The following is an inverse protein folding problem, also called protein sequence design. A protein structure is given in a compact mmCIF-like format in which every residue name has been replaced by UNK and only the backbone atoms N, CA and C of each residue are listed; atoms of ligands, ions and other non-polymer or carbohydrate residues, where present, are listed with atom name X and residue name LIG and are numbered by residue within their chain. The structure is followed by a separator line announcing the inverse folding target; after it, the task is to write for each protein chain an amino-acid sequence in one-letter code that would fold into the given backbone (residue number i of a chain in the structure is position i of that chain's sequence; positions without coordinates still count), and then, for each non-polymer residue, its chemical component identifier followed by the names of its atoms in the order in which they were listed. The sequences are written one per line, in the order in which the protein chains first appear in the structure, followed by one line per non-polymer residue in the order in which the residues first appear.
data_IF_859859795451
#
_entry.id   IF_859859795451
#
_cell.length_a   1.000
_cell.length_b   1.000
_cell.length_c   1.000
_cell.angle_alpha   90.00
_cell.angle_beta   90.00
_cell.angle_gamma   90.00
#
_symmetry.space_group_name_H-M   'P 1'
#
loop_
_entity.id
_entity.type
_entity.pdbx_description
1 polymer ?
#
# COMPACT_ATOMS: atom_id res chain seq x y z
N UNK A 1 -40.73 44.02 -13.63
CA UNK A 1 -40.19 42.73 -12.34
C UNK A 1 -39.24 41.61 -13.19
N UNK A 2 -37.49 41.96 -12.86
CA UNK A 2 -36.94 40.83 -13.34
C UNK A 2 -36.66 40.19 -11.83
N UNK A 3 -37.00 38.53 -12.66
CA UNK A 3 -36.69 37.11 -11.58
C UNK A 3 -35.02 36.81 -11.89
N UNK A 4 -34.51 37.01 -10.90
CA UNK A 4 -32.83 36.76 -11.51
C UNK A 4 -33.20 35.55 -10.52
N UNK A 5 -33.06 33.97 -11.29
CA UNK A 5 -32.71 32.64 -11.50
C UNK A 5 -31.69 32.72 -10.90
N UNK A 6 -31.18 32.78 -9.69
CA UNK A 6 -30.05 31.59 -8.78
C UNK A 6 -29.63 30.52 -9.41
N UNK A 7 -29.01 30.03 -10.66
CA UNK A 7 -28.53 28.52 -10.11
C UNK A 7 -27.69 28.30 -9.11
N UNK A 8 -27.87 27.75 -8.32
CA UNK A 8 -27.08 26.58 -7.33
C UNK A 8 -26.18 25.92 -8.25
N UNK A 9 -25.10 26.13 -8.55
CA UNK A 9 -24.33 24.87 -9.10
C UNK A 9 -23.50 24.13 -7.74
N UNK A 10 -24.39 22.85 -7.45
CA UNK A 10 -23.75 21.95 -6.43
C UNK A 10 -22.80 20.85 -7.21
N UNK A 11 -20.96 21.99 -6.63
CA UNK A 11 -19.94 21.42 -6.96
C UNK A 11 -20.01 19.94 -6.50
N UNK A 12 -20.38 18.99 -6.98
CA UNK A 12 -20.15 17.59 -6.66
C UNK A 12 -18.03 17.59 -6.52
N UNK A 13 -17.86 17.58 -5.31
CA UNK A 13 -16.48 17.53 -5.57
C UNK A 13 -15.92 16.10 -5.85
N UNK A 14 -15.61 15.47 -6.62
CA UNK A 14 -15.64 13.71 -7.01
C UNK A 14 -14.64 13.46 -5.24
N UNK A 15 -15.05 11.99 -5.26
CA UNK A 15 -14.50 11.44 -3.80
C UNK A 15 -13.20 11.27 -3.93
N UNK A 16 -12.49 10.92 -5.09
CA UNK A 16 -10.77 11.07 -5.31
C UNK A 16 -10.09 12.19 -5.89
N UNK A 17 -9.35 12.95 -5.74
CA UNK A 17 -8.44 13.84 -6.09
C UNK A 17 -7.22 13.17 -6.74
N UNK A 18 -7.39 11.73 -7.25
CA UNK A 18 -6.30 11.60 -8.00
C UNK A 18 -4.98 11.98 -8.40
N UNK A 19 -4.15 11.81 -7.42
CA UNK A 19 -2.02 12.17 -7.72
C UNK A 19 -1.14 11.68 -7.86
N UNK A 20 0.00 11.52 -8.83
CA UNK A 20 1.09 11.05 -8.96
C UNK A 20 1.89 11.42 -7.89
N UNK A 21 2.52 10.79 -6.92
CA UNK A 21 3.46 11.43 -5.90
C UNK A 21 4.77 10.41 -6.26
N UNK A 22 5.90 11.36 -6.58
CA UNK A 22 7.03 11.12 -7.02
C UNK A 22 7.92 11.15 -5.85
N UNK A 23 8.29 9.91 -5.27
CA UNK A 23 9.33 9.97 -3.97
C UNK A 23 10.93 9.55 -5.01
N UNK A 24 11.50 10.18 -5.29
CA UNK A 24 13.02 9.92 -5.49
C UNK A 24 14.18 9.41 -4.98
N UNK A 25 13.69 9.82 -3.70
CA UNK A 25 14.81 9.66 -2.31
C UNK A 25 14.31 7.77 -2.41
N UNK A 26 13.26 7.15 -2.29
CA UNK A 26 12.46 6.08 -1.86
C UNK A 26 12.09 5.36 -3.24
N UNK A 27 12.93 6.08 -4.63
CA UNK A 27 12.99 4.82 -5.19
C UNK A 27 11.61 4.82 -6.04
N UNK A 28 10.41 5.38 -6.07
CA UNK A 28 9.19 4.88 -6.43
C UNK A 28 8.61 6.16 -7.38
N UNK A 29 7.37 6.01 -8.35
CA UNK A 29 6.09 6.53 -8.02
C UNK A 29 5.03 5.96 -8.40
N UNK A 30 3.95 6.35 -7.35
CA UNK A 30 2.71 5.76 -6.85
C UNK A 30 1.28 7.01 -7.45
N UNK A 31 0.54 6.28 -7.90
CA UNK A 31 -0.55 6.94 -7.71
C UNK A 31 -1.73 7.08 -6.50
N UNK A 32 -1.92 8.40 -5.82
CA UNK A 32 -2.76 8.40 -4.43
C UNK A 32 -3.95 8.79 -4.87
N UNK A 33 -4.84 8.58 -4.02
CA UNK A 33 -6.21 8.99 -4.28
C UNK A 33 -6.50 10.75 -3.58
N UNK A 34 -5.71 11.25 -2.86
CA UNK A 34 -5.17 12.37 -2.65
C UNK A 34 -3.98 12.60 -2.09
N UNK A 35 -4.37 13.61 -1.80
CA UNK A 35 -2.07 14.08 -1.29
C UNK A 35 -1.78 13.37 0.37
N UNK A 36 -0.77 12.29 0.25
CA UNK A 36 -0.41 11.46 0.89
C UNK A 36 0.22 12.41 2.12
N UNK A 37 0.14 12.21 3.81
CA UNK A 37 0.99 12.37 4.38
C UNK A 37 2.48 11.43 4.47
N UNK A 38 3.62 12.09 4.89
CA UNK A 38 4.81 11.19 4.50
C UNK A 38 5.61 11.41 6.19
N UNK A 39 5.51 10.01 6.51
CA UNK A 39 6.43 10.02 7.96
C UNK A 39 8.00 9.40 7.63
N UNK A 40 9.05 9.95 8.14
CA UNK A 40 10.49 9.49 8.03
C UNK A 40 10.53 9.04 9.47
N UNK A 41 11.08 7.54 9.90
CA UNK A 41 11.50 7.21 10.78
C UNK A 41 12.76 6.15 10.69
N UNK A 42 13.17 6.16 11.81
CA UNK A 42 14.38 5.00 12.24
C UNK A 42 13.83 3.59 12.85
N UNK A 43 13.66 2.37 12.51
CA UNK A 43 13.46 1.36 13.07
C UNK A 43 14.65 0.31 13.90
N UNK A 44 14.64 0.04 14.45
CA UNK A 44 15.70 -0.78 14.95
C UNK A 44 15.36 -2.06 14.66
N UNK A 45 16.17 -3.01 13.88
CA UNK A 45 15.63 -4.54 13.67
C UNK A 45 17.38 -5.21 14.03
N UNK A 46 17.20 -6.57 14.71
CA UNK A 46 18.65 -7.34 15.41
C UNK A 46 19.96 -6.06 15.38
N UNK A 47 19.41 -5.07 16.15
CA UNK A 47 20.43 -4.12 16.60
C UNK A 47 21.13 -2.85 15.55
N UNK A 48 20.04 -3.21 14.22
CA UNK A 48 20.53 -2.28 13.37
C UNK A 48 19.52 -1.22 12.86
N UNK A 49 20.16 -0.12 12.77
CA UNK A 49 19.10 0.65 12.36
C UNK A 49 18.68 1.19 10.75
N UNK A 50 17.61 0.93 10.57
CA UNK A 50 16.80 0.56 8.98
C UNK A 50 16.13 1.99 9.26
N UNK A 51 16.41 2.66 7.13
CA UNK A 51 15.49 4.10 7.24
C UNK A 51 14.13 3.57 6.76
N UNK A 52 13.01 3.61 7.36
CA UNK A 52 11.95 3.70 6.97
C UNK A 52 11.01 4.72 6.91
N UNK A 53 9.88 5.02 5.25
CA UNK A 53 9.53 5.69 5.02
C UNK A 53 7.63 5.21 4.75
N UNK A 54 7.14 6.08 5.34
CA UNK A 54 5.54 5.47 5.08
C UNK A 54 4.81 6.80 4.90
N UNK A 55 4.14 6.78 3.27
CA UNK A 55 3.45 7.55 3.04
C UNK A 55 1.74 7.00 3.11
N UNK A 56 0.74 7.50 3.46
CA UNK A 56 -0.39 7.58 3.41
C UNK A 56 -1.39 8.37 3.35
N UNK A 57 -2.62 8.11 3.14
CA UNK A 57 -3.56 8.73 2.96
C UNK A 57 -5.08 8.07 3.17
N UNK A 58 -5.97 8.86 4.15
CA UNK A 58 -6.89 8.19 4.57
C UNK A 58 -8.61 8.50 3.56
N UNK A 59 -8.51 7.81 2.76
CA UNK A 59 -10.59 8.19 2.21
C UNK A 59 -11.73 7.41 3.10
N UNK A 60 -12.69 8.15 3.43
CA UNK A 60 -13.60 7.35 4.30
C UNK A 60 -12.60 6.32 5.23
N UNK A 61 -13.36 4.75 5.28
CA UNK A 61 -13.01 4.09 5.32
C UNK A 61 -11.64 3.43 5.29
N UNK A 62 -11.23 3.81 3.95
CA UNK A 62 -9.97 3.33 3.20
C UNK A 62 -8.44 4.16 3.70
N UNK A 63 -7.80 3.37 3.81
CA UNK A 63 -6.72 3.85 3.70
C UNK A 63 -5.28 3.37 3.26
N UNK A 64 -4.86 3.90 2.21
CA UNK A 64 -3.73 3.84 0.97
C UNK A 64 -2.46 4.33 1.41
N UNK A 65 -1.46 2.85 1.61
CA UNK A 65 -0.36 3.22 1.77
C UNK A 65 0.37 3.09 1.63
N UNK A 66 1.78 3.17 1.44
CA UNK A 66 2.91 3.04 0.68
C UNK A 66 4.13 3.02 1.88
N UNK A 67 4.97 1.50 2.18
CA UNK A 67 5.72 2.02 3.23
C UNK A 67 7.16 0.76 2.56
N UNK A 68 8.16 2.41 2.73
CA UNK A 68 9.67 2.07 2.01
C UNK A 68 10.51 1.59 2.88
N UNK A 69 11.37 0.75 2.87
CA UNK A 69 12.54 0.18 4.35
C UNK A 69 13.80 0.08 3.31
N UNK A 70 14.53 0.86 3.71
CA UNK A 70 15.74 0.89 2.84
C UNK A 70 16.98 0.09 3.77
N UNK A 71 17.43 -0.68 2.83
CA UNK A 71 18.67 -1.79 3.40
C UNK A 71 20.05 -1.47 2.51
N UNK A 72 21.25 -0.93 3.16
CA UNK A 72 22.34 -0.81 2.74
C UNK A 72 23.26 -2.01 2.17
N UNK A 73 23.97 -2.46 1.54
CA UNK A 73 24.79 -3.17 0.94
C UNK A 73 25.24 -4.24 2.04
N UNK A 74 25.50 -3.53 3.42
CA UNK A 74 25.96 -4.28 4.30
C UNK A 74 24.49 -5.19 5.43
N UNK A 75 23.31 -4.44 5.37
CA UNK A 75 22.15 -4.68 5.59
C UNK A 75 21.67 -6.07 4.84
N UNK A 76 22.29 -5.89 3.78
CA UNK A 76 21.21 -6.40 2.85
C UNK A 76 20.44 -8.17 3.15
N UNK A 77 21.28 -8.70 3.94
CA UNK A 77 21.47 -10.16 4.77
C UNK A 77 19.99 -9.84 5.83
N UNK A 78 19.80 -8.95 6.33
CA UNK A 78 18.52 -8.53 6.98
C UNK A 78 17.49 -8.63 6.77
N UNK A 79 17.27 -8.85 5.10
CA UNK A 79 16.29 -8.25 4.73
C UNK A 79 14.94 -9.55 4.51
N UNK A 80 15.36 -10.20 4.19
CA UNK A 80 14.72 -11.99 4.49
C UNK A 80 14.31 -12.35 5.68
N UNK A 81 14.50 -12.24 6.50
CA UNK A 81 14.15 -12.81 8.18
C UNK A 81 13.65 -10.96 8.25
N UNK A 82 13.14 -9.98 8.19
CA UNK A 82 12.39 -8.43 8.46
C UNK A 82 11.30 -9.05 7.87
N UNK A 83 11.42 -9.14 6.50
CA UNK A 83 10.24 -9.56 5.42
C UNK A 83 9.52 -10.85 5.83
N UNK A 84 9.99 -12.16 6.45
CA UNK A 84 9.67 -13.08 7.03
C UNK A 84 8.59 -12.68 8.28
N UNK A 85 9.06 -11.89 8.95
CA UNK A 85 8.95 -11.69 10.44
C UNK A 85 7.69 -10.46 10.10
N UNK A 86 7.64 -9.75 9.22
CA UNK A 86 5.75 -8.72 8.56
C UNK A 86 5.30 -9.44 8.18
N UNK A 87 5.52 -10.30 7.02
CA UNK A 87 4.29 -11.37 6.61
C UNK A 87 3.99 -12.30 7.76
N UNK A 88 4.79 -12.91 8.42
CA UNK A 88 4.24 -13.73 9.70
C UNK A 88 3.42 -13.01 11.08
N UNK A 89 3.87 -11.71 10.86
CA UNK A 89 3.09 -11.14 12.15
C UNK A 89 1.78 -10.21 11.31
N UNK A 90 1.41 -10.06 10.32
CA UNK A 90 0.23 -9.67 9.35
C UNK A 90 -0.49 -10.89 9.55
N UNK A 91 -0.14 -12.35 8.89
CA UNK A 91 -1.27 -13.60 8.70
C UNK A 91 -1.37 -13.71 10.14
N UNK A 92 -0.68 -13.67 11.57
CA UNK A 92 -0.84 -14.00 12.49
C UNK A 92 -1.94 -13.23 13.50
N UNK A 93 -1.80 -11.55 12.63
CA UNK A 93 -3.07 -10.58 13.23
C UNK A 93 -4.36 -11.46 12.58
N UNK A 94 -4.33 -11.55 11.24
CA UNK A 94 -5.61 -12.11 10.51
C UNK A 94 -5.99 -13.30 11.02
N UNK A 95 -5.77 -13.57 11.71
CA UNK A 95 -6.10 -15.30 12.37
C UNK A 95 -5.87 -16.02 10.46
N UNK A 96 -4.35 -15.97 10.17
CA UNK A 96 -4.75 -17.07 8.75
C UNK A 96 -3.29 -17.25 8.43
N UNK A 97 -3.17 -18.59 8.30
CA UNK A 97 -1.88 -19.42 7.52
C UNK A 97 -1.70 -19.18 6.58
N UNK A 98 -0.13 -18.26 5.77
CA UNK A 98 -0.02 -17.39 4.78
C UNK A 98 -0.06 -18.53 3.88
N UNK A 99 -0.08 -19.98 3.71
CA UNK A 99 -0.48 -21.29 2.58
C UNK A 99 -1.84 -21.32 2.48
N UNK A 100 -2.82 -20.80 3.17
CA UNK A 100 -4.11 -21.00 3.00
C UNK A 100 -4.89 -19.38 2.88
N UNK A 101 -4.19 -18.48 2.73
CA UNK A 101 -4.22 -17.48 2.72
C UNK A 101 -4.93 -16.59 1.34
N UNK A 102 -5.83 -16.06 1.15
CA UNK A 102 -6.44 -15.83 0.03
C UNK A 102 -5.83 -15.10 -0.47
N UNK A 103 -4.94 -14.99 -2.00
CA UNK A 103 -4.10 -14.24 -2.92
C UNK A 103 -4.49 -14.67 -4.58
N UNK A 104 -3.67 -13.42 -5.39
CA UNK A 104 -4.26 -13.61 -6.56
C UNK A 104 -1.85 -13.32 -7.37
N UNK A 105 -2.12 -14.04 -7.88
CA UNK A 105 -0.83 -13.81 -9.38
C UNK A 105 -0.97 -12.19 -9.81
N UNK A 106 -0.07 -11.47 -9.78
CA UNK A 106 0.00 -10.27 -10.33
C UNK A 106 1.58 -9.83 -11.01
N UNK A 107 1.26 -8.29 -11.61
CA UNK A 107 2.46 -8.33 -12.35
C UNK A 107 2.23 -6.48 -11.78
N UNK A 108 3.68 -6.43 -11.39
CA UNK A 108 3.98 -4.63 -11.39
C UNK A 108 4.79 -4.44 -12.33
N UNK A 109 4.49 -2.88 -12.62
CA UNK A 109 5.38 -2.26 -13.80
C UNK A 109 6.62 -1.58 -13.04
N UNK A 110 7.96 -1.75 -13.46
CA UNK A 110 8.80 -0.71 -12.81
C UNK A 110 9.06 0.40 -13.76
N UNK A 111 9.36 2.03 -12.82
CA UNK A 111 9.33 2.89 -13.74
C UNK A 111 10.25 2.61 -15.29
N UNK A 112 11.68 1.74 -15.50
CA UNK A 112 11.54 1.28 -16.64
C UNK A 112 10.79 0.55 -17.89
N UNK A 113 9.44 -0.03 -17.11
CA UNK A 113 8.56 -0.50 -17.80
C UNK A 113 9.03 -2.26 -17.94
N UNK A 114 9.52 -2.41 -16.99
CA UNK A 114 9.74 -4.28 -16.72
C UNK A 114 8.93 -4.29 -16.02
N UNK A 115 7.99 -5.40 -16.51
CA UNK A 115 6.70 -6.45 -16.00
C UNK A 115 7.36 -7.57 -14.92
N UNK A 116 7.08 -7.56 -13.75
CA UNK A 116 7.45 -8.15 -12.83
C UNK A 116 6.61 -9.02 -12.18
N UNK A 117 6.57 -10.33 -12.52
CA UNK A 117 5.60 -11.17 -11.23
C UNK A 117 5.93 -11.00 -9.96
N UNK A 118 4.52 -10.70 -9.25
CA UNK A 118 4.41 -10.43 -7.46
C UNK A 118 2.94 -11.36 -7.56
N UNK A 119 2.36 -10.98 -6.51
CA UNK A 119 1.34 -11.81 -5.18
C UNK A 119 0.79 -10.51 -4.43
N UNK A 120 -0.32 -10.76 -4.74
CA UNK A 120 -1.48 -9.83 -3.80
C UNK A 120 -2.12 -10.60 -2.65
N UNK A 121 -2.35 -10.35 -1.50
CA UNK A 121 -2.99 -10.79 -0.53
C UNK A 121 -4.31 -10.70 0.01
N UNK A 122 -5.09 -10.83 0.26
CA UNK A 122 -6.42 -10.32 0.89
C UNK A 122 -6.43 -10.49 2.18
N UNK A 123 -6.82 -10.02 2.95
CA UNK A 123 -7.14 -10.29 4.81
C UNK A 123 -8.29 -10.22 5.33
N UNK A 124 -8.88 -10.81 5.93
CA UNK A 124 -9.62 -10.08 7.22
C UNK A 124 -9.37 -10.17 8.09
N UNK A 125 -9.44 -9.36 9.10
CA UNK A 125 -8.62 -9.24 10.55
C UNK A 125 -10.20 -9.47 11.24
N UNK A 126 -10.29 -10.02 12.39
CA UNK A 126 -11.08 -10.48 13.19
C UNK A 126 -10.90 -10.16 14.41
N UNK A 127 -11.32 -9.30 15.00
CA UNK A 127 -10.79 -8.42 16.18
C UNK A 127 -11.79 -8.97 17.32
N UNK A 128 -11.93 -9.73 18.18
CA UNK A 128 -12.98 -9.78 19.21
C UNK A 128 -13.15 -8.20 20.34
N UNK A 129 -14.34 -8.09 19.84
CA UNK A 129 -14.76 -6.17 19.97
C UNK A 129 -14.82 -5.30 19.48
N UNK A 130 -13.86 -5.56 18.37
CA UNK A 130 -13.60 -4.22 17.21
C UNK A 130 -14.23 -4.48 16.06
N UNK A 131 -14.35 -3.70 14.78
CA UNK A 131 -15.25 -3.19 14.24
C UNK A 131 -13.72 -4.24 12.97
N UNK A 132 -14.35 -5.08 12.24
CA UNK A 132 -13.91 -5.90 11.01
C UNK A 132 -13.03 -4.99 9.91
N UNK A 133 -11.88 -5.47 10.20
CA UNK A 133 -11.27 -4.72 9.13
C UNK A 133 -10.78 -5.85 8.48
N UNK A 134 -10.05 -5.22 6.67
CA UNK A 134 -9.83 -5.90 5.89
C UNK A 134 -8.95 -5.59 4.93
N UNK A 135 -7.84 -6.04 4.30
CA UNK A 135 -6.71 -5.53 3.85
C UNK A 135 -6.38 -6.27 2.46
N UNK A 136 -5.77 -5.78 1.55
CA UNK A 136 -5.05 -5.83 0.29
C UNK A 136 -3.84 -5.20 0.57
N UNK A 137 -2.89 -6.32 0.26
CA UNK A 137 -1.31 -6.10 0.61
C UNK A 137 -0.45 -6.80 -0.54
N UNK A 138 0.18 -6.14 -1.11
CA UNK A 138 1.74 -6.67 -2.00
C UNK A 138 3.18 -6.18 -1.07
N UNK A 139 4.17 -7.15 -1.11
CA UNK A 139 5.09 -6.35 -0.97
C UNK A 139 6.40 -6.77 -2.00
N UNK A 140 7.34 -5.62 -2.50
CA UNK A 140 8.09 -5.69 -3.55
C UNK A 140 9.56 -5.49 -2.87
N UNK A 141 10.65 -5.88 -3.77
CA UNK A 141 12.14 -6.11 -3.41
C UNK A 141 12.87 -5.83 -4.67
N UNK A 142 13.18 -4.66 -4.73
CA UNK A 142 13.89 -4.23 -5.78
C UNK A 142 15.51 -3.43 -5.42
N UNK A 143 16.35 -3.67 -5.89
CA UNK A 143 17.66 -3.20 -5.91
C UNK A 143 17.65 -1.67 -6.03
N UNK A 144 18.63 -0.98 -5.24
CA UNK A 144 18.59 0.76 -5.17
C UNK A 144 19.71 0.82 -6.03
N UNK A 145 19.50 2.07 -6.63
CA UNK A 145 20.42 2.72 -7.13
C UNK A 145 22.14 2.98 -6.74
N UNK A 146 22.01 3.30 -5.32
CA UNK A 146 23.36 2.77 -4.75
C UNK A 146 23.56 1.95 -3.97
N UNK A 147 23.43 0.69 -4.84
CA UNK A 147 24.12 -0.73 -4.65
C UNK A 147 23.25 -1.34 -3.19
N UNK A 148 22.03 -0.42 -2.82
CA UNK A 148 21.33 -0.76 -1.35
C UNK A 148 20.35 -1.44 -2.19
N UNK A 149 19.49 -2.16 -1.34
CA UNK A 149 17.71 -2.50 -1.47
C UNK A 149 16.65 -1.84 -0.63
N UNK A 150 15.36 -2.02 -1.67
CA UNK A 150 14.15 -1.48 -1.25
C UNK A 150 13.16 -2.53 -1.24
N UNK A 151 12.67 -2.38 0.39
CA UNK A 151 11.47 -3.51 0.59
C UNK A 151 10.36 -2.46 0.59
N UNK A 152 9.54 -2.45 -0.17
CA UNK A 152 8.21 -2.07 -0.51
C UNK A 152 7.09 -2.70 -0.18
N UNK A 153 6.16 -2.41 1.01
CA UNK A 153 4.86 -3.23 1.22
C UNK A 153 4.03 -1.83 1.04
N UNK A 154 2.77 -1.95 -0.26
CA UNK A 154 1.97 -1.58 -0.68
C UNK A 154 0.45 -1.68 -0.30
N UNK A 155 -0.13 -1.52 0.71
CA UNK A 155 -1.52 -1.91 1.01
C UNK A 155 -2.68 -0.32 0.75
N UNK A 156 -4.05 -1.63 1.02
CA UNK A 156 -5.28 -0.62 1.09
C UNK A 156 -5.61 -1.54 2.45
N UNK A 157 -6.20 -0.63 3.92
CA UNK A 157 -6.54 -1.15 5.20
C UNK A 157 -8.16 -0.82 4.54
N UNK A 158 -9.07 -1.79 4.82
CA UNK A 158 -10.15 -0.71 4.95
C UNK A 158 -11.15 -1.46 6.52
N UNK A 159 -11.63 0.17 7.29
CA UNK A 159 -12.00 -0.58 8.42
C UNK A 159 -13.57 -0.52 8.11
N UNK A 160 -14.26 -1.13 8.06
CA UNK A 160 -15.39 -2.39 8.36
C UNK A 160 -15.81 -3.40 7.23
N UNK A 161 -17.16 -3.60 6.71
CA UNK A 161 -17.29 -5.16 6.48
C UNK A 161 -16.80 -5.26 4.86
N UNK A 162 -16.49 -6.22 4.49
CA UNK A 162 -16.35 -5.71 2.66
C UNK A 162 -17.75 -6.92 2.10
N UNK A 163 -17.77 -6.65 1.29
CA UNK A 163 -19.14 -7.52 0.56
C UNK A 163 -18.51 -7.76 -1.24
N UNK A 164 -18.62 -8.86 -2.30
CA UNK A 164 -19.08 -10.39 -1.11
C UNK A 164 -17.72 -10.39 0.11
N UNK A 165 -16.62 -10.44 -0.64
CA UNK A 165 -15.09 -10.76 0.22
C UNK A 165 -14.25 -9.55 -0.33
N UNK A 166 -13.11 -10.12 0.22
CA UNK A 166 -12.31 -8.95 0.39
C UNK A 166 -11.45 -8.76 -1.14
N UNK A 167 -11.32 -10.37 -1.72
CA UNK A 167 -10.70 -10.04 -3.18
C UNK A 167 -11.58 -9.18 -4.18
N UNK A 168 -12.61 -9.96 -3.90
CA UNK A 168 -13.69 -8.70 -4.86
C UNK A 168 -13.84 -6.92 -4.57
N UNK A 169 -13.61 -7.50 -3.59
CA UNK A 169 -14.08 -5.44 -2.85
C UNK A 169 -12.38 -4.79 -3.17
N UNK A 170 -11.51 -5.38 -3.41
CA UNK A 170 -10.15 -4.99 -3.16
C UNK A 170 -9.56 -5.03 -5.08
N UNK A 171 -10.59 -5.50 -5.78
CA UNK A 171 -10.19 -5.80 -7.22
C UNK A 171 -11.36 -4.63 -7.98
N UNK A 172 -12.17 -3.49 -7.31
CA UNK A 172 -12.57 -2.81 -8.17
C UNK A 172 -11.69 -1.38 -8.91
N UNK A 173 -12.02 -0.85 -9.81
CA UNK A 173 -10.75 -0.38 -10.23
C UNK A 173 -10.67 0.66 -9.72
N UNK A 174 -11.33 1.46 -8.64
CA UNK A 174 -10.80 2.55 -8.39
C UNK A 174 -9.57 2.47 -6.70
N UNK A 175 -9.82 0.69 -6.31
CA UNK A 175 -8.80 0.66 -5.37
C UNK A 175 -7.70 -0.26 -6.33
N UNK A 176 -7.94 -0.86 -7.23
CA UNK A 176 -6.47 -1.72 -8.34
C UNK A 176 -5.92 -0.51 -8.96
N UNK A 177 -6.48 0.47 -9.61
CA UNK A 177 -5.41 1.50 -9.66
C UNK A 177 -3.99 1.77 -9.20
N UNK A 178 -4.43 1.88 -7.30
CA UNK A 178 -2.98 2.22 -6.36
C UNK A 178 -2.11 1.31 -6.82
N UNK A 179 -2.85 -0.24 -7.42
CA UNK A 179 -1.41 -1.36 -6.67
C UNK A 179 -1.10 -1.13 -8.59
N UNK A 180 -1.77 -0.92 -9.26
CA UNK A 180 -1.49 -0.63 -10.86
C UNK A 180 -0.18 0.05 -11.52
N UNK A 181 -0.51 1.57 -10.41
CA UNK A 181 -0.12 2.22 -10.75
C UNK A 181 1.40 2.69 -9.88
N UNK A 182 1.45 1.54 -8.93
CA UNK A 182 3.11 1.83 -8.24
C UNK A 182 3.89 1.24 -9.01
N UNK A 183 5.22 2.13 -9.37
CA UNK A 183 5.75 1.72 -10.04
C UNK A 183 7.26 2.34 -9.41
N UNK A 184 7.82 1.42 -8.85
CA UNK A 184 9.55 1.21 -8.06
C UNK A 184 10.38 1.19 -9.25
N UNK A 185 11.33 2.16 -9.30
CA UNK A 185 12.62 1.76 -10.00
C UNK A 185 13.75 0.97 -10.54
#
# INVERSE_FOLDING_TARGET
MLLASAFLICACSPKFDWRTVQAPQEGYTALFPAKPDKIERKITYQSQELAQTLEAVKIDDDIYSVSSIYFSHQQAELLPKLLEQLESNLFHNAGVDRLTAISSDSIYQTSNQQRVPTKDYFLDFKSAGSSQQSMRVRWLIRPATNGGIWLYQVSILHAGSVQPDAKTFFSAEDRANFFDEFHPD
#
